data_IF_876370919115
#
_entry.id   IF_876370919115
#
_cell.length_a   1.000
_cell.length_b   1.000
_cell.length_c   1.000
_cell.angle_alpha   90.00
_cell.angle_beta   90.00
_cell.angle_gamma   90.00
#
_symmetry.space_group_name_H-M   'P 1'
#
loop_
_entity.id
_entity.type
_entity.pdbx_description
1 polymer ?
#
# COMPACT_ATOMS: atom_id res chain seq x y z
N UNK A 1 19.19 17.89 12.91
CA UNK A 1 17.79 17.13 13.83
C UNK A 1 18.72 16.43 14.72
N UNK A 2 19.49 15.71 14.39
CA UNK A 2 20.26 14.41 15.24
C UNK A 2 21.25 15.56 15.74
N UNK A 3 22.01 16.41 15.93
CA UNK A 3 22.92 17.65 16.22
C UNK A 3 22.37 17.41 17.71
N UNK A 4 20.82 17.02 18.28
CA UNK A 4 21.00 17.49 19.78
C UNK A 4 20.16 16.58 20.11
N UNK A 5 20.03 15.14 19.60
CA UNK A 5 19.60 13.94 20.51
C UNK A 5 20.46 12.74 19.79
N UNK A 6 20.47 11.44 20.89
CA UNK A 6 20.95 10.17 20.72
C UNK A 6 20.35 9.51 19.93
N UNK A 7 19.21 9.87 18.70
CA UNK A 7 18.28 9.29 18.33
C UNK A 7 18.53 9.20 16.56
N UNK A 8 18.58 8.40 16.26
CA UNK A 8 19.08 8.26 14.64
C UNK A 8 17.65 8.23 13.68
N UNK A 9 17.85 9.33 12.50
CA UNK A 9 16.76 9.50 11.75
C UNK A 9 17.03 9.18 10.31
N UNK A 10 16.52 7.76 10.03
CA UNK A 10 16.20 7.56 9.06
C UNK A 10 14.89 7.88 7.75
N UNK A 11 15.14 8.43 6.81
CA UNK A 11 13.85 8.62 5.77
C UNK A 11 13.96 8.23 5.08
N UNK A 12 13.06 7.06 4.09
CA UNK A 12 12.85 6.60 3.21
C UNK A 12 11.44 7.15 2.30
N UNK A 13 11.63 7.42 1.00
CA UNK A 13 10.63 7.85 0.34
C UNK A 13 10.19 6.78 -0.81
N UNK A 14 9.16 5.89 -1.00
CA UNK A 14 9.29 4.84 -2.01
C UNK A 14 7.87 5.07 -3.15
N UNK A 15 7.94 5.23 -4.28
CA UNK A 15 6.72 5.31 -4.80
C UNK A 15 5.63 4.11 -4.48
N UNK A 16 5.77 2.90 -4.16
CA UNK A 16 4.69 2.24 -4.05
C UNK A 16 5.34 1.18 -2.87
N UNK A 17 4.44 0.86 -1.58
CA UNK A 17 4.82 0.04 -0.75
C UNK A 17 4.77 -1.54 -1.45
N UNK A 18 3.82 -2.07 -2.57
CA UNK A 18 3.56 -3.49 -2.92
C UNK A 18 3.08 -2.90 -4.27
N UNK A 19 2.93 -3.80 -4.99
CA UNK A 19 2.67 -4.37 -6.40
C UNK A 19 1.00 -4.46 -6.50
N UNK A 20 0.35 -5.20 -5.46
CA UNK A 20 -0.81 -5.32 -5.66
C UNK A 20 -1.50 -6.58 -6.46
N UNK A 21 -0.71 -7.21 -7.00
CA UNK A 21 -1.45 -7.95 -7.91
C UNK A 21 -2.18 -8.88 -7.65
N UNK A 22 -2.66 -9.77 -6.46
CA UNK A 22 -3.49 -10.17 -5.52
C UNK A 22 -4.41 -9.33 -5.52
N UNK A 23 -4.83 -7.70 -5.30
CA UNK A 23 -6.01 -7.87 -5.42
C UNK A 23 -6.77 -7.23 -7.04
N UNK A 24 -5.90 -7.31 -8.00
CA UNK A 24 -6.52 -7.74 -9.32
C UNK A 24 -6.88 -9.25 -9.90
N UNK A 25 -6.03 -10.16 -9.03
CA UNK A 25 -6.61 -11.58 -9.03
C UNK A 25 -7.88 -11.85 -8.37
N UNK A 26 -7.94 -11.19 -7.42
CA UNK A 26 -9.03 -11.32 -6.51
C UNK A 26 -10.88 -10.91 -7.39
N UNK A 27 -10.44 -9.55 -8.05
CA UNK A 27 -11.44 -8.94 -8.33
C UNK A 27 -11.78 -9.72 -9.79
N UNK A 28 -10.63 -10.38 -10.69
CA UNK A 28 -11.11 -11.66 -11.49
C UNK A 28 -11.87 -12.39 -11.41
N UNK A 29 -11.49 -12.74 -10.20
CA UNK A 29 -12.18 -14.55 -9.97
C UNK A 29 -13.50 -13.59 -9.21
N UNK A 30 -13.65 -12.68 -8.63
CA UNK A 30 -15.08 -12.53 -8.43
C UNK A 30 -15.92 -12.20 -9.23
N UNK A 31 -15.26 -11.47 -10.30
CA UNK A 31 -16.43 -10.98 -12.08
C UNK A 31 -16.83 -12.35 -12.48
N UNK A 32 -15.50 -13.44 -12.56
CA UNK A 32 -16.20 -14.87 -13.25
C UNK A 32 -17.05 -15.24 -12.37
N UNK A 33 -17.06 -15.17 -11.24
CA UNK A 33 -18.03 -15.79 -10.22
C UNK A 33 -19.37 -15.41 -10.50
N UNK A 34 -18.92 -14.06 -10.70
CA UNK A 34 -20.57 -13.34 -10.78
C UNK A 34 -21.08 -13.53 -11.92
N UNK A 35 -20.34 -14.16 -13.06
CA UNK A 35 -20.72 -14.58 -13.70
C UNK A 35 -21.65 -15.76 -14.11
N UNK A 36 -21.42 -16.50 -13.66
CA UNK A 36 -21.90 -18.04 -12.98
C UNK A 36 -23.26 -18.06 -12.14
N UNK A 37 -22.69 -16.89 -11.07
CA UNK A 37 -24.25 -16.44 -9.85
C UNK A 37 -25.31 -16.19 -11.31
N UNK A 38 -25.22 -15.05 -11.60
CA UNK A 38 -26.26 -14.49 -12.73
C UNK A 38 -26.85 -15.29 -13.93
N UNK A 39 -26.06 -16.41 -14.26
CA UNK A 39 -26.45 -17.32 -15.15
C UNK A 39 -27.33 -18.50 -14.09
N UNK A 40 -26.56 -18.60 -13.18
CA UNK A 40 -27.49 -19.44 -12.51
C UNK A 40 -29.04 -18.98 -11.96
N UNK A 41 -29.25 -17.84 -11.77
CA UNK A 41 -30.26 -16.58 -11.22
C UNK A 41 -31.17 -16.72 -12.41
N UNK A 42 -30.55 -16.41 -13.34
CA UNK A 42 -31.67 -15.72 -14.60
C UNK A 42 -30.88 -16.44 -16.07
N UNK A 43 -31.21 -18.08 -15.97
CA UNK A 43 -30.83 -18.87 -16.83
C UNK A 43 -31.51 -18.57 -18.43
N UNK A 44 -32.49 -18.43 -18.63
CA UNK A 44 -33.26 -17.78 -19.25
C UNK A 44 -33.14 -16.31 -20.66
N UNK A 45 -32.66 -15.79 -19.35
CA UNK A 45 -31.43 -14.70 -19.80
C UNK A 45 -30.75 -14.74 -20.29
N UNK A 46 -29.57 -15.72 -20.12
CA UNK A 46 -28.62 -15.75 -20.58
C UNK A 46 -28.46 -16.89 -22.02
N UNK A 47 -29.30 -17.89 -21.83
CA UNK A 47 -29.78 -18.46 -23.05
C UNK A 47 -30.22 -17.93 -24.29
N UNK A 48 -31.30 -17.00 -23.87
CA UNK A 48 -31.80 -15.58 -24.96
C UNK A 48 -29.83 -14.89 -25.83
N UNK A 49 -29.41 -14.59 -24.67
CA UNK A 49 -27.93 -13.94 -25.34
C UNK A 49 -27.39 -14.74 -26.03
N UNK A 50 -26.79 -16.16 -25.54
CA UNK A 50 -26.37 -17.02 -26.12
C UNK A 50 -26.90 -17.46 -27.96
N UNK A 51 -28.31 -17.24 -27.64
CA UNK A 51 -28.70 -17.88 -28.80
C UNK A 51 -28.85 -17.02 -29.94
N UNK A 52 -28.99 -15.60 -29.10
CA UNK A 52 -28.63 -14.13 -29.99
C UNK A 52 -27.11 -13.96 -30.56
N UNK A 53 -26.01 -13.97 -30.14
CA UNK A 53 -24.80 -14.87 -30.51
C UNK A 53 -24.43 -15.51 -31.62
N UNK A 54 -25.59 -16.85 -31.64
CA UNK A 54 -25.48 -17.53 -32.26
C UNK A 54 -25.76 -17.84 -33.49
N UNK A 55 -26.47 -16.48 -34.00
CA UNK A 55 -27.20 -15.88 -34.75
C UNK A 55 -28.82 -16.25 -35.16
N UNK A 56 -29.46 -16.94 -33.87
CA UNK A 56 -30.82 -16.73 -33.37
C UNK A 56 -31.21 -18.74 -34.19
N UNK A 57 -30.18 -19.21 -34.83
CA UNK A 57 -30.52 -20.38 -35.47
C UNK A 57 -31.11 -21.66 -34.82
N UNK A 58 -30.81 -21.54 -33.61
CA UNK A 58 -31.18 -22.49 -32.41
C UNK A 58 -32.64 -22.24 -31.71
N UNK A 59 -33.39 -23.18 -31.99
CA UNK A 59 -34.95 -23.24 -31.13
C UNK A 59 -34.45 -23.75 -29.62
N UNK A 60 -33.58 -24.35 -28.63
CA UNK A 60 -33.06 -24.77 -27.64
C UNK A 60 -31.83 -24.99 -27.56
N UNK A 61 -31.12 -24.61 -26.38
CA UNK A 61 -29.72 -24.76 -26.02
C UNK A 61 -29.41 -26.21 -26.06
N UNK A 62 -28.34 -27.41 -26.07
CA UNK A 62 -28.07 -28.18 -25.53
C UNK A 62 -27.07 -27.70 -24.85
N UNK A 63 -27.69 -28.11 -23.38
CA UNK A 63 -27.20 -28.09 -21.86
C UNK A 63 -26.11 -28.20 -22.21
N UNK A 64 -25.08 -29.19 -22.69
CA UNK A 64 -23.48 -28.74 -23.18
C UNK A 64 -22.76 -27.72 -23.61
N UNK A 65 -23.64 -27.11 -24.68
CA UNK A 65 -23.08 -26.09 -25.36
C UNK A 65 -23.27 -24.88 -24.53
N UNK A 66 -24.47 -24.68 -23.84
CA UNK A 66 -24.47 -23.73 -22.69
C UNK A 66 -23.30 -23.94 -21.66
N UNK A 67 -23.43 -24.60 -21.00
CA UNK A 67 -21.93 -24.83 -19.81
C UNK A 67 -20.97 -24.45 -21.06
N UNK A 68 -20.57 -24.96 -21.96
CA UNK A 68 -19.23 -24.66 -22.61
C UNK A 68 -19.25 -22.98 -22.96
N UNK A 69 -20.56 -22.13 -23.34
CA UNK A 69 -20.30 -20.98 -23.89
C UNK A 69 -20.41 -20.18 -22.60
N UNK A 70 -21.26 -20.51 -21.24
CA UNK A 70 -20.65 -19.95 -20.19
C UNK A 70 -19.60 -20.05 -19.34
N UNK A 71 -19.15 -21.03 -19.39
CA UNK A 71 -17.28 -21.27 -19.41
C UNK A 71 -16.22 -20.05 -19.94
N UNK A 72 -16.59 -20.36 -20.89
CA UNK A 72 -16.28 -19.58 -22.19
C UNK A 72 -15.76 -18.05 -22.12
N UNK A 73 -17.72 -17.05 -21.77
CA UNK A 73 -17.50 -16.19 -20.96
C UNK A 73 -16.98 -15.77 -19.44
N UNK A 74 -17.22 -17.08 -18.78
CA UNK A 74 -16.30 -16.88 -17.70
C UNK A 74 -15.05 -16.60 -17.36
N UNK A 75 -14.34 -17.06 -18.51
CA UNK A 75 -13.15 -17.22 -18.74
C UNK A 75 -12.85 -15.56 -19.28
N UNK A 76 -13.72 -15.16 -20.53
CA UNK A 76 -13.46 -13.97 -20.79
C UNK A 76 -13.44 -12.83 -19.75
N UNK A 77 -14.45 -12.86 -19.01
CA UNK A 77 -14.14 -11.88 -18.14
C UNK A 77 -13.28 -11.98 -17.31
N UNK A 78 -12.89 -13.04 -16.87
CA UNK A 78 -11.79 -13.45 -15.70
C UNK A 78 -10.47 -12.59 -16.41
N UNK A 79 -10.36 -12.60 -17.68
CA UNK A 79 -8.76 -12.70 -18.43
C UNK A 79 -9.44 -10.51 -18.53
N UNK A 80 -10.56 -10.31 -18.83
CA UNK A 80 -11.11 -9.04 -19.45
C UNK A 80 -10.74 -7.72 -18.15
N UNK A 81 -10.60 -8.15 -16.81
CA UNK A 81 -10.89 -7.61 -15.46
C UNK A 81 -9.40 -8.04 -15.16
N UNK A 82 -8.71 -8.88 -15.53
CA UNK A 82 -6.97 -9.61 -15.01
C UNK A 82 -6.42 -8.57 -15.94
N UNK A 83 -6.62 -8.29 -17.26
CA UNK A 83 -5.27 -7.05 -17.66
C UNK A 83 -6.57 -5.72 -17.43
N UNK A 84 -7.58 -5.11 -17.72
CA UNK A 84 -7.78 -3.99 -17.06
C UNK A 84 -6.83 -3.73 -15.76
N UNK A 85 -7.25 -4.53 -14.72
CA UNK A 85 -6.68 -4.30 -13.56
C UNK A 85 -5.00 -4.35 -13.35
N UNK A 86 -4.60 -4.39 -14.68
CA UNK A 86 -2.92 -4.76 -15.07
C UNK A 86 -2.12 -3.22 -15.13
N UNK A 87 -3.24 -1.98 -15.22
CA UNK A 87 -3.06 -1.05 -15.18
C UNK A 87 -3.46 -0.29 -13.68
N UNK A 88 -2.00 0.05 -12.94
CA UNK A 88 -1.52 0.20 -11.64
C UNK A 88 -2.49 1.43 -11.18
N UNK A 89 -3.02 2.08 -11.93
CA UNK A 89 -4.13 3.24 -11.45
C UNK A 89 -5.42 3.03 -11.06
N UNK A 90 -6.32 2.08 -11.74
CA UNK A 90 -7.06 1.37 -11.85
C UNK A 90 -7.16 0.55 -10.39
N UNK A 91 -5.99 -0.59 -10.39
CA UNK A 91 -5.61 -1.67 -9.19
C UNK A 91 -5.84 -0.97 -7.97
N UNK A 92 -5.26 0.12 -8.18
CA UNK A 92 -4.86 1.35 -6.81
C UNK A 92 -6.13 1.68 -6.23
N UNK A 93 -7.38 2.57 -6.98
CA UNK A 93 -8.48 2.94 -7.19
C UNK A 93 -9.22 1.52 -6.40
N UNK A 94 -9.52 0.13 -6.93
CA UNK A 94 -10.53 -0.65 -6.59
C UNK A 94 -9.50 -0.87 -5.13
N UNK A 95 -8.34 -0.77 -4.73
CA UNK A 95 -7.53 -1.33 -3.76
C UNK A 95 -8.27 -0.57 -2.26
N UNK A 96 -8.81 -1.66 -1.45
CA UNK A 96 -9.49 -1.09 0.02
C UNK A 96 -8.67 0.15 0.93
N UNK A 97 -8.84 1.26 1.63
CA UNK A 97 -7.75 1.31 2.54
C UNK A 97 -7.08 0.79 3.51
N UNK A 98 -7.95 0.08 3.79
CA UNK A 98 -7.51 -0.70 5.21
C UNK A 98 -6.19 -1.76 4.57
N UNK A 99 -6.14 -2.11 3.33
CA UNK A 99 -5.42 -3.30 2.81
C UNK A 99 -4.16 -2.26 2.49
N UNK A 100 -4.20 -0.87 1.76
CA UNK A 100 -3.18 -0.18 1.86
C UNK A 100 -2.68 0.12 3.27
N UNK A 101 -3.27 0.44 3.69
CA UNK A 101 -3.16 0.75 5.40
C UNK A 101 -1.84 -0.39 5.73
N UNK A 102 -2.05 -1.42 5.60
CA UNK A 102 -1.32 -2.57 6.06
C UNK A 102 0.04 -2.90 5.60
N UNK A 103 -0.43 -2.80 4.00
CA UNK A 103 0.80 -2.85 3.11
C UNK A 103 2.04 -1.75 3.30
N UNK A 104 1.68 -0.83 3.46
CA UNK A 104 2.35 0.31 3.73
C UNK A 104 2.87 -0.14 5.07
N UNK A 105 2.16 -0.46 6.15
CA UNK A 105 3.01 -0.27 7.79
C UNK A 105 3.97 -1.72 7.64
N UNK A 106 3.17 -2.13 6.93
CA UNK A 106 4.10 -3.96 7.10
C UNK A 106 5.72 -3.58 5.84
N UNK A 107 5.66 -2.99 5.17
CA UNK A 107 6.48 -2.19 4.57
C UNK A 107 7.54 -1.36 4.78
N UNK A 108 6.83 -0.60 6.19
CA UNK A 108 7.62 0.63 6.76
C UNK A 108 8.35 -0.46 7.92
N UNK A 109 7.93 -1.38 8.40
CA UNK A 109 8.36 -2.07 9.53
C UNK A 109 9.62 -2.90 8.95
N UNK A 110 9.62 -3.89 7.79
CA UNK A 110 9.99 -4.52 7.01
C UNK A 110 11.73 -3.43 6.59
N UNK A 111 11.51 -2.49 6.31
CA UNK A 111 12.28 -1.22 5.91
C UNK A 111 13.30 -1.05 7.20
N UNK A 112 12.48 -0.59 8.15
CA UNK A 112 13.26 -0.21 9.43
C UNK A 112 14.24 -1.35 9.96
N UNK A 113 13.50 -2.44 10.19
CA UNK A 113 14.67 -4.08 10.20
C UNK A 113 15.65 -4.02 9.62
N UNK A 114 15.85 -3.73 7.97
CA UNK A 114 16.94 -3.65 7.10
C UNK A 114 17.75 -2.18 7.06
N UNK A 115 17.34 -1.48 7.70
CA UNK A 115 18.02 -0.11 7.72
C UNK A 115 18.32 0.77 9.06
N UNK A 116 17.51 0.67 10.50
CA UNK A 116 18.02 0.72 11.77
C UNK A 116 18.09 0.05 12.68
N UNK A 117 16.89 -1.00 12.60
CA UNK A 117 17.36 -1.91 14.52
C UNK A 117 18.40 -2.74 14.37
N UNK A 118 19.01 -3.19 13.14
CA UNK A 118 20.35 -3.86 13.02
C UNK A 118 21.94 -2.86 13.19
N UNK A 119 21.66 -1.69 13.01
CA UNK A 119 22.52 -0.77 12.59
C UNK A 119 22.75 -0.01 13.79
N UNK A 120 22.08 0.85 14.65
CA UNK A 120 22.00 1.29 15.78
C UNK A 120 22.24 0.32 17.12
N UNK A 121 23.69 0.70 17.75
CA UNK A 121 24.23 -0.01 19.06
C UNK A 121 22.99 0.51 20.41
N UNK A 122 22.80 1.46 20.31
CA UNK A 122 21.80 1.84 21.48
C UNK A 122 20.20 1.32 21.12
N UNK A 123 19.83 1.01 20.37
CA UNK A 123 18.50 0.66 19.67
C UNK A 123 17.83 2.21 19.77
N UNK A 124 18.33 3.09 19.55
CA UNK A 124 17.28 4.24 18.82
C UNK A 124 17.40 5.24 17.96
N UNK A 125 17.03 4.09 16.81
CA UNK A 125 16.16 4.41 15.66
C UNK A 125 15.17 4.69 15.27
N UNK A 126 15.03 5.66 14.47
CA UNK A 126 13.25 6.07 13.81
C UNK A 126 13.22 5.97 12.65
N UNK A 127 12.64 5.27 11.77
CA UNK A 127 11.87 5.53 10.20
C UNK A 127 10.63 6.34 9.99
N UNK A 128 11.18 7.73 9.27
CA UNK A 128 10.27 8.30 8.47
C UNK A 128 10.10 7.68 7.21
N UNK A 129 8.76 7.19 7.10
CA UNK A 129 8.57 6.14 5.29
C UNK A 129 7.44 6.93 4.89
N UNK A 130 7.35 7.13 3.36
CA UNK A 130 6.33 7.53 2.60
C UNK A 130 6.23 7.45 1.68
N UNK A 131 4.91 6.37 1.19
CA UNK A 131 4.63 5.79 -0.02
C UNK A 131 3.80 6.98 -0.52
N UNK A 132 4.10 7.42 -1.74
CA UNK A 132 3.73 8.20 -2.82
C UNK A 132 2.26 7.71 -3.21
N UNK A 133 2.44 6.48 -4.11
CA UNK A 133 1.22 5.62 -4.46
C UNK A 133 -0.05 5.98 -3.71
N UNK A 134 0.23 5.21 -2.59
CA UNK A 134 -0.95 4.90 -1.59
C UNK A 134 -1.21 6.67 -0.80
N UNK A 135 -0.62 7.29 -0.88
CA UNK A 135 -0.96 8.37 -0.04
C UNK A 135 -0.76 8.59 1.38
N UNK A 136 -0.03 7.79 1.82
CA UNK A 136 0.54 7.69 3.59
C UNK A 136 2.23 7.19 3.72
N UNK A 137 2.04 7.89 5.28
CA UNK A 137 3.20 7.88 5.97
C UNK A 137 3.28 6.94 6.87
N UNK A 138 4.32 6.13 7.36
CA UNK A 138 3.83 5.50 8.47
C UNK A 138 5.57 5.78 9.47
N UNK A 139 5.71 6.52 10.57
CA UNK A 139 6.97 6.27 11.33
C UNK A 139 7.16 5.40 12.16
N UNK A 140 8.03 4.63 12.36
CA UNK A 140 8.48 3.53 12.72
C UNK A 140 9.21 3.52 14.03
N UNK A 141 9.47 3.43 15.29
CA UNK A 141 10.86 3.82 16.05
C UNK A 141 10.78 2.57 16.65
N UNK A 142 12.41 2.55 17.25
CA UNK A 142 12.45 0.99 17.94
C UNK A 142 11.50 1.53 19.60
N UNK A 143 11.51 0.56 20.34
CA UNK A 143 10.96 -0.21 21.46
C UNK A 143 11.89 1.65 22.04
N UNK A 144 13.04 1.47 22.66
CA UNK A 144 13.48 2.61 23.53
C UNK A 144 12.67 3.48 23.78
N UNK A 145 12.36 4.13 22.15
CA UNK A 145 11.91 5.45 21.91
C UNK A 145 10.07 5.64 22.13
N UNK A 146 9.28 3.96 21.54
CA UNK A 146 7.46 4.02 21.65
C UNK A 146 7.18 3.75 22.93
N UNK A 147 8.18 3.40 23.82
CA UNK A 147 7.69 3.19 25.24
C UNK A 147 7.78 4.33 25.77
N UNK A 148 8.37 5.65 25.75
CA UNK A 148 8.17 7.24 26.13
C UNK A 148 7.84 8.05 25.23
N UNK A 149 7.58 7.77 24.21
CA UNK A 149 6.64 8.98 23.46
C UNK A 149 5.12 7.98 22.85
N UNK A 150 4.84 9.30 23.19
CA UNK A 150 2.93 9.27 23.17
C UNK A 150 2.88 9.20 21.60
N UNK A 151 2.22 7.72 20.84
CA UNK A 151 1.87 7.97 19.46
C UNK A 151 0.91 8.87 18.74
N UNK A 152 0.44 9.53 20.08
CA UNK A 152 -0.35 11.16 19.40
C UNK A 152 0.21 11.93 18.96
N UNK A 153 1.89 12.65 19.35
CA UNK A 153 2.69 13.20 18.82
C UNK A 153 3.16 12.58 17.97
N UNK A 154 3.77 11.40 16.79
CA UNK A 154 3.87 11.13 15.84
C UNK A 154 2.60 11.32 15.04
N UNK A 155 1.50 11.47 15.14
CA UNK A 155 0.22 11.48 14.49
C UNK A 155 0.63 13.21 13.90
N UNK A 156 1.11 14.13 14.86
CA UNK A 156 1.20 15.37 14.36
C UNK A 156 2.51 15.92 13.34
N UNK A 157 3.21 14.97 13.65
CA UNK A 157 4.59 15.56 12.88
C UNK A 157 4.50 14.76 11.43
N UNK A 158 3.21 13.70 11.28
CA UNK A 158 2.83 12.94 10.27
C UNK A 158 1.87 13.96 9.72
N UNK A 159 0.72 14.59 10.18
CA UNK A 159 0.04 15.54 9.40
C UNK A 159 0.73 16.83 8.62
N UNK A 160 1.66 17.16 9.49
CA UNK A 160 2.65 18.17 9.11
C UNK A 160 2.93 18.14 7.45
N UNK A 161 3.85 16.73 7.80
CA UNK A 161 4.45 15.91 6.54
C UNK A 161 3.38 15.88 5.69
N UNK A 162 2.50 15.45 5.67
CA UNK A 162 0.96 15.17 4.59
C UNK A 162 1.18 16.13 4.39
N UNK A 163 0.76 17.52 4.60
CA UNK A 163 0.28 18.98 4.43
C UNK A 163 0.98 19.55 3.17
N UNK A 164 2.58 19.32 3.32
CA UNK A 164 3.41 19.57 2.26
C UNK A 164 2.89 18.57 0.88
N UNK A 165 3.20 17.50 1.43
CA UNK A 165 3.38 16.37 0.13
C UNK A 165 2.02 16.50 -0.56
N UNK A 166 0.68 16.73 0.20
CA UNK A 166 -0.67 17.20 -0.76
C UNK A 166 -0.22 18.37 -1.24
N UNK A 167 0.64 19.23 -1.10
CA UNK A 167 0.75 20.53 -1.96
C UNK A 167 2.20 20.61 -3.05
N UNK A 168 2.34 19.19 -3.30
CA UNK A 168 3.49 18.39 -4.22
C UNK A 168 4.86 19.14 -3.38
N UNK A 169 5.05 19.37 -2.83
CA UNK A 169 6.14 19.71 -1.86
C UNK A 169 7.50 18.15 -1.23
N UNK A 170 7.07 17.70 -2.07
CA UNK A 170 7.77 16.24 -0.92
C UNK A 170 8.98 16.16 -0.51
N UNK A 171 9.99 17.12 -0.84
CA UNK A 171 11.21 17.11 0.16
C UNK A 171 10.83 18.04 1.31
N UNK A 172 9.84 19.05 1.17
CA UNK A 172 9.53 20.21 2.20
C UNK A 172 8.66 19.48 3.10
N UNK A 173 8.11 18.43 2.60
CA UNK A 173 7.41 17.40 3.82
C UNK A 173 8.41 16.92 4.91
N UNK A 174 9.28 16.08 3.87
CA UNK A 174 9.93 14.99 4.93
C UNK A 174 10.64 15.94 5.67
N UNK A 175 11.28 17.41 5.01
CA UNK A 175 12.26 18.14 5.86
C UNK A 175 11.11 18.47 7.46
N UNK A 176 10.02 18.90 7.42
CA UNK A 176 8.76 19.55 8.47
C UNK A 176 8.77 17.92 9.42
N UNK A 177 8.67 16.56 8.78
CA UNK A 177 8.84 15.60 9.51
C UNK A 177 9.93 15.00 10.23
N UNK A 178 10.78 15.23 10.02
CA UNK A 178 12.41 15.16 10.56
C UNK A 178 12.43 16.50 11.13
N UNK A 179 12.24 17.87 11.00
CA UNK A 179 12.58 18.74 11.97
C UNK A 179 11.70 18.32 13.47
N UNK A 180 10.09 17.91 13.55
CA UNK A 180 9.24 18.00 14.68
C UNK A 180 10.00 16.39 14.97
N UNK A 181 10.13 14.95 14.62
CA UNK A 181 11.01 14.41 15.02
C UNK A 181 12.27 14.44 15.49
N UNK A 182 12.99 15.44 15.41
CA UNK A 182 14.03 15.54 15.91
C UNK A 182 14.13 16.17 17.24
N UNK A 183 12.67 16.91 17.30
CA UNK A 183 12.51 18.06 18.44
C UNK A 183 12.02 17.44 19.47
N UNK A 184 11.14 16.33 19.34
CA UNK A 184 10.91 15.65 20.02
C UNK A 184 11.94 14.32 20.95
N UNK A 185 12.62 14.00 19.77
CA UNK A 185 13.93 12.86 20.03
C UNK A 185 15.08 13.53 21.23
N UNK A 186 15.16 15.33 21.09
CA UNK A 186 15.61 16.04 21.71
C UNK A 186 15.49 16.44 22.93
N UNK A 187 14.19 16.12 23.48
CA UNK A 187 13.62 16.53 24.46
C UNK A 187 13.31 14.68 25.37
N UNK A 188 13.53 14.11 24.65
CA UNK A 188 13.25 12.28 25.52
C UNK A 188 14.65 11.96 25.48
N UNK A 189 15.59 11.83 24.38
CA UNK A 189 16.80 11.34 24.13
C UNK A 189 17.85 12.01 23.95
N UNK A 190 17.97 13.59 25.09
CA UNK A 190 19.16 14.41 24.50
C UNK A 190 20.26 13.65 24.41
N UNK A 191 20.84 14.53 23.32
CA UNK A 191 22.64 13.93 22.90
C UNK A 191 23.71 13.77 24.55
N UNK A 192 24.15 12.62 24.15
CA UNK A 192 25.34 11.96 24.75
C UNK A 192 26.54 12.46 24.83
N UNK A 193 27.56 12.57 25.12
CA UNK A 193 29.03 13.09 24.87
C UNK A 193 29.64 11.87 24.28
N UNK A 194 29.02 10.97 23.61
CA UNK A 194 29.68 9.71 22.69
C UNK A 194 28.34 9.26 21.93
N UNK A 195 28.18 9.86 21.30
CA UNK A 195 27.06 9.92 19.66
C UNK A 195 27.93 9.75 18.02
N UNK A 196 28.11 8.34 17.96
CA UNK A 196 28.52 8.33 16.63
C UNK A 196 27.37 8.49 15.88
N UNK A 197 27.68 9.04 14.26
CA UNK A 197 26.25 9.12 13.32
C UNK A 197 26.51 7.63 12.44
N UNK A 198 25.52 6.77 12.87
CA UNK A 198 25.57 5.09 12.61
C UNK A 198 24.68 5.13 11.46
N UNK A 199 23.92 6.03 10.94
CA UNK A 199 22.69 6.09 10.23
C UNK A 199 23.02 7.04 8.77
N UNK A 200 22.63 7.14 7.36
CA UNK A 200 23.01 8.07 6.50
C UNK A 200 22.08 9.09 6.40
N UNK A 201 22.52 10.36 6.41
CA UNK A 201 22.04 11.33 6.83
C UNK A 201 21.45 11.89 5.31
N UNK A 202 20.54 11.25 4.72
CA UNK A 202 19.97 11.80 3.45
C UNK A 202 19.00 11.10 3.39
N UNK A 203 17.81 11.03 2.17
CA UNK A 203 16.59 10.47 2.03
C UNK A 203 17.09 9.40 0.79
N UNK A 204 16.55 7.72 1.31
CA UNK A 204 16.62 7.14 0.66
C UNK A 204 15.33 7.13 -0.08
N UNK A 205 15.59 6.50 -1.68
CA UNK A 205 14.39 6.95 -2.56
C UNK A 205 14.26 5.44 -3.32
N UNK A 206 13.41 4.62 -3.19
CA UNK A 206 13.03 3.53 -3.90
C UNK A 206 12.19 3.40 -4.40
#
# INVERSE_FOLDING_TARGET
AEAHTDGEIVTIVARRSDAYHDVGLHWAIACAFLVIAAAATWPELYERIYMWLLGGWWHELPLRLFLTLLLGHAIAKFLAVRYILAIPALRMALTPASTRSRRVHRRAITLFRAAAESRTVRRTGILIYLSLDEHRAEIVADRAISDEVDPAIWGEAMAAMLEEVHAGRIGAGMARAVERVGAVLAEHLPRSESNPNELPDRVIEL
#
